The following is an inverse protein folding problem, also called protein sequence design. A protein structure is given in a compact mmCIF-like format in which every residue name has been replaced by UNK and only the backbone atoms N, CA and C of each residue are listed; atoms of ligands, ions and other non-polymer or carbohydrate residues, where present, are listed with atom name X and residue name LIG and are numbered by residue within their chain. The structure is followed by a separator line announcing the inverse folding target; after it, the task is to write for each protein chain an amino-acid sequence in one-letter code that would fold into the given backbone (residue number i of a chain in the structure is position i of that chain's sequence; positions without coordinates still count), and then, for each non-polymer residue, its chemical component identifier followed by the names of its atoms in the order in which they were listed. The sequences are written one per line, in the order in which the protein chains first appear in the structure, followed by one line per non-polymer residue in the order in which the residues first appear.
data_IF_920224235209
#
_entry.id   IF_920224235209
#
_cell.length_a   1.000
_cell.length_b   1.000
_cell.length_c   1.000
_cell.angle_alpha   90.00
_cell.angle_beta   90.00
_cell.angle_gamma   90.00
#
_symmetry.space_group_name_H-M   'P 1'
#
loop_
_entity.id
_entity.type
_entity.pdbx_description
1 polymer ?
#
# COMPACT_ATOMS: atom_id res chain seq x y z
N UNK A 1 -19.64 -12.50 -20.65
CA UNK A 1 -20.18 -12.79 -20.05
C UNK A 1 -19.66 -11.79 -18.07
N UNK A 2 -18.57 -11.67 -18.19
CA UNK A 2 -18.29 -11.06 -17.03
C UNK A 2 -18.44 -9.59 -17.10
N UNK A 3 -18.35 -8.66 -17.87
CA UNK A 3 -18.60 -7.61 -18.08
C UNK A 3 -20.04 -7.45 -17.73
N UNK A 4 -20.96 -8.06 -18.44
CA UNK A 4 -22.33 -7.77 -18.17
C UNK A 4 -22.93 -7.81 -16.84
N UNK A 5 -22.21 -8.68 -15.53
CA UNK A 5 -22.58 -8.07 -14.38
C UNK A 5 -22.01 -6.49 -13.36
N UNK A 6 -21.82 -5.96 -14.49
CA UNK A 6 -21.15 -4.25 -14.35
C UNK A 6 -22.32 -3.28 -14.62
N UNK A 7 -22.78 -2.38 -14.35
CA UNK A 7 -23.44 -1.41 -14.95
C UNK A 7 -21.85 0.05 -15.29
N UNK A 8 -21.09 -0.11 -16.10
CA UNK A 8 -20.11 1.35 -16.37
C UNK A 8 -20.74 2.67 -17.31
N UNK A 9 -22.20 2.58 -17.21
CA UNK A 9 -22.35 3.42 -18.32
C UNK A 9 -22.89 4.43 -17.04
N UNK A 10 -23.61 4.36 -15.72
CA UNK A 10 -24.14 4.86 -14.65
C UNK A 10 -23.20 5.79 -14.05
N UNK A 11 -22.71 6.74 -13.97
CA UNK A 11 -22.08 7.92 -13.04
C UNK A 11 -22.66 9.06 -13.35
N UNK A 12 -22.85 9.54 -12.02
CA UNK A 12 -23.21 10.91 -11.77
C UNK A 12 -22.26 11.93 -10.83
N UNK A 13 -21.40 11.47 -10.78
CA UNK A 13 -19.74 11.84 -10.50
C UNK A 13 -19.00 12.00 -11.43
N UNK A 14 -17.79 12.69 -11.40
CA UNK A 14 -16.53 13.11 -11.70
C UNK A 14 -15.95 11.84 -12.70
N UNK A 15 -16.06 11.08 -11.72
CA UNK A 15 -15.32 9.69 -11.75
C UNK A 15 -16.01 8.24 -11.51
N UNK A 16 -16.68 7.03 -11.16
CA UNK A 16 -16.96 6.13 -11.37
C UNK A 16 -15.85 4.63 -11.40
N UNK A 17 -16.35 3.92 -10.59
CA UNK A 17 -16.11 2.54 -10.60
C UNK A 17 -17.00 1.75 -11.46
N UNK A 18 -18.26 1.44 -10.83
CA UNK A 18 -19.38 0.75 -11.39
C UNK A 18 -20.73 1.36 -10.67
N UNK A 19 -21.59 0.63 -11.53
CA UNK A 19 -22.85 0.72 -10.71
C UNK A 19 -23.14 2.63 -10.15
N UNK A 20 -22.63 3.86 -10.72
CA UNK A 20 -22.64 4.34 -9.78
C UNK A 20 -21.79 4.83 -9.29
N UNK A 21 -20.89 4.28 -8.62
CA UNK A 21 -20.24 4.39 -7.16
C UNK A 21 -18.91 4.96 -7.67
N UNK A 22 -19.23 6.60 -7.12
CA UNK A 22 -17.94 7.33 -7.40
C UNK A 22 -16.43 6.71 -6.37
N UNK A 23 -15.42 7.32 -7.27
CA UNK A 23 -14.31 6.43 -7.16
C UNK A 23 -13.34 7.60 -7.58
N UNK A 24 -12.03 8.00 -6.82
CA UNK A 24 -11.23 9.10 -7.77
C UNK A 24 -10.50 7.90 -8.68
N UNK A 25 -9.20 8.47 -8.89
CA UNK A 25 -8.25 7.78 -9.69
C UNK A 25 -7.49 7.52 -8.56
N UNK A 26 -7.15 6.22 -9.67
CA UNK A 26 -6.24 4.82 -8.77
C UNK A 26 -4.77 5.44 -8.50
N UNK A 27 -3.85 5.76 -7.65
CA UNK A 27 -2.81 6.41 -7.04
C UNK A 27 -2.08 5.86 -6.13
N UNK A 28 -0.65 5.63 -6.33
CA UNK A 28 0.18 4.98 -5.67
C UNK A 28 0.05 3.09 -5.78
N UNK A 29 0.80 2.79 -4.67
CA UNK A 29 0.87 1.07 -5.21
C UNK A 29 0.06 0.66 -4.50
N UNK A 30 -0.62 -0.45 -4.69
CA UNK A 30 -1.33 -1.56 -4.34
C UNK A 30 -1.28 -2.58 -4.34
N UNK A 31 -1.31 -2.98 -3.11
CA UNK A 31 -1.43 -5.02 -2.84
C UNK A 31 -2.85 -5.34 -2.98
N UNK A 32 -2.96 -6.71 -4.10
CA UNK A 32 -3.76 -7.30 -4.16
C UNK A 32 -3.85 -8.46 -3.77
N UNK A 33 -4.75 -9.00 -2.31
CA UNK A 33 -4.71 -9.98 -1.71
C UNK A 33 -5.63 -10.71 -1.20
N UNK A 34 -5.90 -11.96 -1.12
CA UNK A 34 -7.08 -12.95 -0.54
C UNK A 34 -6.55 -13.30 -2.27
N UNK A 35 -8.59 -13.26 -2.99
CA UNK A 35 -8.83 -13.85 -3.94
C UNK A 35 -8.28 -13.46 -4.82
N UNK A 36 -7.54 -12.01 -5.15
CA UNK A 36 -6.93 -11.38 -5.85
C UNK A 36 -5.35 -12.07 -6.20
N UNK A 37 -4.67 -12.58 -4.97
CA UNK A 37 -3.17 -13.23 -5.40
C UNK A 37 -3.77 -14.58 -5.35
N UNK A 38 -4.46 -15.65 -5.12
CA UNK A 38 -4.79 -16.83 -5.70
C UNK A 38 -5.07 -17.14 -7.13
N UNK A 39 -5.96 -16.20 -7.50
CA UNK A 39 -6.19 -16.22 -9.01
C UNK A 39 -5.44 -15.60 -9.95
N UNK A 40 -4.36 -14.78 -9.30
CA UNK A 40 -3.03 -14.29 -10.25
C UNK A 40 -2.07 -15.33 -10.01
N UNK A 41 -2.35 -16.07 -8.83
CA UNK A 41 -1.31 -17.12 -8.71
C UNK A 41 -1.42 -18.67 -9.96
N UNK A 42 -3.14 -18.89 -9.98
CA UNK A 42 -3.58 -19.86 -10.92
C UNK A 42 -3.49 -19.88 -12.24
N UNK A 43 -3.47 -18.62 -12.87
CA UNK A 43 -2.69 -18.41 -14.08
C UNK A 43 -1.26 -17.76 -13.78
N UNK A 44 -0.36 -18.27 -13.46
CA UNK A 44 0.94 -18.15 -13.43
C UNK A 44 1.38 -17.03 -13.20
N UNK A 45 0.78 -16.11 -12.73
CA UNK A 45 1.61 -14.76 -12.24
C UNK A 45 1.77 -14.38 -10.66
N UNK A 46 2.83 -14.01 -10.39
CA UNK A 46 2.95 -14.10 -8.74
C UNK A 46 3.45 -12.39 -8.72
N UNK A 47 3.04 -11.76 -8.18
CA UNK A 47 4.11 -10.16 -7.72
C UNK A 47 3.16 -9.43 -8.67
N UNK A 48 3.96 -8.34 -9.32
CA UNK A 48 3.84 -7.79 -10.37
C UNK A 48 3.74 -8.02 -12.17
N UNK A 49 2.99 -7.63 -12.73
CA UNK A 49 2.90 -8.04 -13.94
C UNK A 49 2.44 -6.60 -14.74
N UNK A 50 2.54 -6.36 -16.41
CA UNK A 50 1.90 -6.17 -17.10
C UNK A 50 0.06 -6.37 -17.36
N UNK A 51 -0.72 -5.44 -17.63
CA UNK A 51 -1.83 -5.49 -17.96
C UNK A 51 -2.27 -6.27 -19.13
N UNK A 52 -1.25 -6.16 -20.16
CA UNK A 52 -1.35 -7.03 -21.50
C UNK A 52 -0.98 -8.36 -21.04
N UNK A 53 -0.16 -8.64 -19.83
CA UNK A 53 0.34 -9.92 -19.74
C UNK A 53 -0.92 -10.77 -19.08
N UNK A 54 -1.23 -10.18 -17.84
CA UNK A 54 -2.12 -10.50 -17.15
C UNK A 54 -3.81 -11.16 -18.11
N UNK A 55 -3.67 -9.98 -19.42
CA UNK A 55 -5.13 -10.51 -20.07
C UNK A 55 -4.73 -12.02 -20.85
N UNK A 56 -3.35 -12.01 -21.60
CA UNK A 56 -2.78 -12.86 -22.15
C UNK A 56 -3.15 -14.32 -21.11
N UNK A 57 -2.48 -14.43 -19.86
CA UNK A 57 -2.04 -15.28 -19.27
C UNK A 57 -4.00 -15.66 -18.83
N UNK A 58 -4.77 -14.96 -18.39
CA UNK A 58 -6.15 -15.07 -18.40
C UNK A 58 -6.77 -16.21 -19.81
N UNK A 59 -6.31 -15.53 -21.12
CA UNK A 59 -6.72 -15.87 -21.84
C UNK A 59 -6.47 -17.46 -22.08
N UNK A 60 -4.92 -17.51 -21.93
CA UNK A 60 -4.60 -19.20 -22.16
C UNK A 60 -4.93 -19.94 -21.29
N UNK A 61 -5.37 -19.49 -19.81
CA UNK A 61 -5.43 -20.51 -18.97
C UNK A 61 -6.94 -20.97 -19.31
N UNK A 62 -7.87 -20.04 -19.99
CA UNK A 62 -9.10 -20.36 -19.88
C UNK A 62 -9.34 -21.13 -21.38
N UNK A 63 -8.57 -21.45 -22.21
CA UNK A 63 -8.32 -21.79 -23.31
C UNK A 63 -7.58 -23.07 -23.32
N UNK A 64 -7.34 -23.74 -22.34
CA UNK A 64 -6.00 -24.53 -22.23
C UNK A 64 -7.27 -26.18 -21.73
N UNK A 65 -6.92 -27.48 -22.03
CA UNK A 65 -7.45 -28.23 -22.02
C UNK A 65 -7.76 -28.13 -20.74
N UNK A 66 -8.60 -29.47 -20.24
CA UNK A 66 -9.23 -29.79 -18.24
C UNK A 66 -7.82 -30.80 -18.21
N UNK A 67 -7.66 -31.85 -18.52
CA UNK A 67 -6.56 -32.23 -18.98
C UNK A 67 -4.51 -32.18 -18.60
N UNK A 68 -4.66 -30.73 -19.37
CA UNK A 68 -3.44 -30.37 -18.76
C UNK A 68 -3.29 -28.91 -17.81
N UNK A 69 -4.56 -28.28 -17.34
CA UNK A 69 -4.64 -27.52 -15.84
C UNK A 69 -4.40 -28.15 -15.14
N UNK A 70 -5.13 -29.47 -15.16
CA UNK A 70 -4.61 -30.72 -13.81
C UNK A 70 -3.65 -30.95 -13.20
N UNK A 71 -2.95 -31.08 -14.67
CA UNK A 71 -1.28 -31.86 -14.51
C UNK A 71 -0.68 -30.48 -14.02
N UNK A 72 -1.02 -29.57 -14.50
CA UNK A 72 0.17 -28.44 -14.50
C UNK A 72 -0.12 -27.64 -13.26
N UNK A 73 -1.16 -27.41 -12.50
CA UNK A 73 -2.15 -27.00 -11.26
C UNK A 73 -2.31 -27.83 -10.28
N UNK A 74 -1.18 -29.00 -10.14
CA UNK A 74 -1.64 -30.05 -8.78
C UNK A 74 -1.37 -28.90 -7.25
N UNK A 75 -0.55 -28.11 -7.28
CA UNK A 75 -0.81 -27.42 -5.74
C UNK A 75 -2.61 -26.89 -5.57
N UNK A 76 -3.00 -27.02 -6.52
CA UNK A 76 -4.76 -26.53 -7.08
C UNK A 76 -5.72 -27.13 -6.70
N UNK A 77 -6.42 -27.39 -5.42
CA UNK A 77 -7.85 -28.66 -5.86
C UNK A 77 -8.53 -28.50 -7.01
N UNK A 78 -9.03 -29.60 -6.78
CA UNK A 78 -9.79 -29.42 -8.88
C UNK A 78 -11.20 -28.71 -8.37
N UNK A 79 -11.94 -28.49 -7.15
CA UNK A 79 -12.88 -27.77 -6.99
C UNK A 79 -12.63 -26.28 -7.17
N UNK A 80 -11.29 -25.76 -6.63
CA UNK A 80 -11.03 -24.59 -6.85
C UNK A 80 -10.55 -23.88 -8.73
N UNK A 81 -10.04 -25.18 -8.83
CA UNK A 81 -9.28 -25.09 -10.48
C UNK A 81 -10.98 -24.91 -11.67
N UNK A 82 -11.51 -25.30 -11.39
CA UNK A 82 -12.70 -25.05 -11.93
C UNK A 82 -13.46 -23.70 -12.21
N UNK A 83 -12.84 -22.84 -10.93
CA UNK A 83 -13.33 -21.73 -11.00
C UNK A 83 -12.47 -20.73 -11.77
N UNK A 84 -11.23 -20.83 -11.86
CA UNK A 84 -10.40 -19.79 -11.81
C UNK A 84 -10.16 -19.18 -13.16
N UNK A 85 -10.99 -19.65 -14.33
CA UNK A 85 -11.45 -18.95 -15.44
C UNK A 85 -12.08 -18.00 -15.49
N UNK A 86 -13.37 -18.31 -14.33
CA UNK A 86 -13.81 -16.68 -14.10
C UNK A 86 -13.47 -15.93 -13.23
N UNK A 87 -12.83 -16.41 -12.45
CA UNK A 87 -12.86 -15.76 -11.10
C UNK A 87 -11.40 -14.77 -11.57
N UNK A 88 -10.63 -15.55 -13.10
CA UNK A 88 -9.51 -14.27 -13.32
C UNK A 88 -9.99 -13.02 -14.29
N UNK A 89 -11.65 -13.67 -14.99
CA UNK A 89 -11.79 -12.65 -16.22
C UNK A 89 -12.55 -12.05 -15.34
N UNK A 90 -13.31 -12.13 -13.71
CA UNK A 90 -13.81 -11.11 -13.10
C UNK A 90 -12.71 -10.04 -12.35
N UNK A 91 -11.25 -10.76 -12.22
CA UNK A 91 -10.10 -10.12 -11.45
C UNK A 91 -10.15 -8.80 -12.13
N UNK A 92 -10.00 -9.33 -13.81
CA UNK A 92 -9.05 -8.40 -14.93
C UNK A 92 -10.45 -7.07 -14.59
N UNK A 93 -11.42 -7.92 -15.41
CA UNK A 93 -12.84 -6.41 -15.59
C UNK A 93 -12.44 -5.95 -14.28
N UNK A 94 -12.99 -6.11 -13.38
CA UNK A 94 -12.83 -5.67 -12.35
C UNK A 94 -11.76 -4.61 -11.91
N UNK A 95 -10.64 -4.76 -12.13
CA UNK A 95 -9.36 -4.05 -11.58
C UNK A 95 -9.37 -2.98 -13.20
N UNK A 96 -9.27 -3.51 -14.29
CA UNK A 96 -9.03 -3.18 -15.55
C UNK A 96 -10.26 -2.15 -15.80
N UNK A 97 -11.12 -2.61 -16.03
CA UNK A 97 -12.60 -2.01 -16.38
C UNK A 97 -13.43 -1.18 -14.93
N UNK A 98 -13.44 -1.81 -14.28
CA UNK A 98 -14.15 -1.26 -12.46
C UNK A 98 -12.99 -0.18 -12.04
N UNK A 99 -11.87 -0.34 -11.48
CA UNK A 99 -11.34 0.03 -11.01
C UNK A 99 -10.46 1.30 -11.52
N UNK A 100 -10.27 1.19 -13.08
CA UNK A 100 -9.45 2.28 -14.28
C UNK A 100 -8.06 1.80 -13.46
N UNK A 101 -7.80 0.64 -13.42
CA UNK A 101 -6.06 0.56 -13.69
C UNK A 101 -5.89 0.37 -15.09
N UNK A 102 -5.11 1.32 -15.86
CA UNK A 102 -4.73 1.00 -16.93
C UNK A 102 -3.38 0.39 -17.18
N UNK A 103 -2.85 0.90 -18.74
CA UNK A 103 -1.46 0.17 -18.90
C UNK A 103 -0.41 0.81 -18.05
N UNK A 104 -0.47 2.12 -17.46
CA UNK A 104 0.28 3.32 -16.51
C UNK A 104 0.28 2.67 -15.39
N UNK A 105 -0.73 2.27 -14.60
CA UNK A 105 -1.00 2.09 -12.84
C UNK A 105 -1.35 0.72 -12.99
N UNK A 106 -1.86 0.06 -13.96
CA UNK A 106 -1.40 -1.57 -13.24
C UNK A 106 -0.48 -1.97 -12.93
N UNK A 107 1.35 -1.82 -13.49
CA UNK A 107 2.71 -1.97 -13.05
C UNK A 107 2.23 -1.43 -11.28
N UNK A 108 1.39 -0.36 -10.95
CA UNK A 108 1.62 -0.47 -9.50
C UNK A 108 0.94 -1.40 -8.24
N UNK A 109 -0.30 -2.38 -9.15
CA UNK A 109 -0.24 -3.83 -8.30
C UNK A 109 0.64 -5.01 -7.94
N UNK A 110 0.90 -5.06 -6.74
CA UNK A 110 1.24 -5.92 -6.25
C UNK A 110 0.51 -7.30 -6.00
N UNK A 111 0.40 -8.60 -6.80
CA UNK A 111 -0.18 -9.68 -5.63
C UNK A 111 0.71 -10.52 -5.04
N UNK A 112 0.23 -9.78 -3.66
CA UNK A 112 0.91 -10.73 -2.77
C UNK A 112 -0.37 -11.12 -1.51
N UNK A 113 0.43 -12.59 -0.74
CA UNK A 113 -0.38 -13.27 0.66
C UNK A 113 0.18 -12.77 1.73
N UNK A 114 1.34 -12.34 1.61
CA UNK A 114 2.27 -12.16 3.04
C UNK A 114 3.19 -10.72 3.01
N UNK A 115 3.44 -10.48 4.07
CA UNK A 115 4.33 -9.44 4.27
C UNK A 115 5.34 -9.78 5.66
N UNK A 116 6.56 -10.13 5.67
CA UNK A 116 7.07 -10.66 6.66
C UNK A 116 6.73 -11.67 7.79
N UNK A 117 6.43 -12.21 6.60
CA UNK A 117 5.63 -13.86 7.26
C UNK A 117 4.05 -13.74 8.07
N UNK A 118 3.40 -12.64 7.70
CA UNK A 118 2.17 -12.18 7.88
C UNK A 118 1.53 -12.09 7.00
N UNK A 119 0.22 -12.81 6.59
CA UNK A 119 -0.66 -12.63 5.64
C UNK A 119 -1.34 -11.73 6.01
N UNK A 120 -1.45 -10.97 4.63
CA UNK A 120 -2.20 -9.74 4.03
C UNK A 120 -3.54 -10.06 4.52
N UNK A 121 -4.30 -9.29 5.49
CA UNK A 121 -6.17 -9.11 5.91
C UNK A 121 -5.99 -7.75 6.88
N UNK A 122 -7.48 -7.85 6.94
CA UNK A 122 -8.03 -6.51 7.98
C UNK A 122 -7.72 -7.16 9.51
N UNK A 123 -7.39 -8.85 9.67
CA UNK A 123 -7.83 -9.08 11.04
C UNK A 123 -6.39 -8.42 12.09
N UNK A 124 -5.07 -8.19 11.44
CA UNK A 124 -4.52 -7.73 12.11
C UNK A 124 -4.38 -5.61 12.08
N UNK A 125 -5.06 -5.12 11.56
CA UNK A 125 -5.25 -3.96 11.56
C UNK A 125 -6.47 -3.82 12.47
N UNK A 126 -7.08 -4.39 12.66
CA UNK A 126 -8.49 -4.58 13.33
C UNK A 126 -8.14 -4.86 15.20
N UNK A 127 -7.16 -5.92 15.42
CA UNK A 127 -6.68 -6.44 16.31
C UNK A 127 -5.86 -5.10 16.96
N UNK A 128 -5.08 -4.73 16.26
CA UNK A 128 -4.22 -3.54 16.96
C UNK A 128 -4.83 -2.44 16.93
N UNK A 129 -5.85 -1.67 16.18
CA UNK A 129 -7.31 -1.05 16.69
C UNK A 129 -7.69 -0.89 17.90
N UNK A 130 -8.61 -2.23 17.89
CA UNK A 130 -8.56 -2.39 19.28
C UNK A 130 -8.06 -2.29 20.45
N UNK A 131 -7.13 -2.68 20.75
CA UNK A 131 -5.90 -2.47 21.30
C UNK A 131 -4.97 -1.73 21.75
N UNK A 132 -5.41 -0.31 20.88
CA UNK A 132 -5.18 0.79 21.28
C UNK A 132 -3.17 0.51 20.62
N UNK A 133 -3.12 -0.52 19.88
CA UNK A 133 -1.56 -0.28 19.93
C UNK A 133 -1.32 0.45 18.27
N UNK A 134 -1.99 1.31 17.71
CA UNK A 134 -1.65 1.94 16.78
C UNK A 134 -1.98 3.57 17.58
N UNK A 135 -0.74 4.29 17.46
CA UNK A 135 -0.32 5.62 18.22
C UNK A 135 -1.33 6.86 17.64
N UNK A 136 -1.75 7.69 17.92
CA UNK A 136 -2.41 8.78 17.19
C UNK A 136 -1.27 9.90 16.75
N UNK A 137 -0.30 9.72 17.91
CA UNK A 137 0.85 10.88 17.58
C UNK A 137 2.30 9.64 17.57
N UNK A 138 3.16 10.79 16.29
CA UNK A 138 4.34 10.23 16.45
C UNK A 138 4.48 10.03 17.60
N UNK A 139 5.82 9.62 18.05
CA UNK A 139 6.47 9.69 19.05
C UNK A 139 7.55 10.93 18.55
N UNK A 140 7.50 12.27 19.21
CA UNK A 140 8.58 13.08 18.73
C UNK A 140 9.78 12.70 19.02
N UNK A 141 11.13 12.65 18.52
CA UNK A 141 12.23 12.06 18.50
C UNK A 141 13.04 13.71 18.66
N UNK A 142 13.31 13.91 19.74
CA UNK A 142 14.09 15.40 20.22
C UNK A 142 15.12 15.05 19.30
N UNK A 143 16.03 15.87 18.75
CA UNK A 143 17.49 15.83 18.54
C UNK A 143 18.51 15.88 19.60
N UNK A 144 17.36 16.23 21.03
CA UNK A 144 19.20 15.90 22.07
C UNK A 144 18.12 15.53 23.26
N UNK A 145 18.68 15.05 24.13
CA UNK A 145 17.86 14.76 25.52
C UNK A 145 17.64 15.59 26.51
N UNK A 146 16.67 15.93 27.22
CA UNK A 146 16.24 17.20 28.13
C UNK A 146 17.24 17.23 29.11
N UNK A 147 18.49 16.45 29.71
CA UNK A 147 19.08 17.11 30.70
C UNK A 147 20.15 17.55 29.52
N UNK A 148 20.52 16.87 28.11
CA UNK A 148 22.36 17.81 27.31
C UNK A 148 21.42 19.13 27.58
N UNK A 149 20.06 19.26 26.54
CA UNK A 149 19.54 20.62 26.22
C UNK A 149 19.35 21.52 27.32
N UNK A 150 19.34 20.97 28.55
CA UNK A 150 19.04 21.90 29.46
C UNK A 150 20.41 22.20 30.16
N UNK A 151 21.28 21.69 30.15
CA UNK A 151 22.65 21.88 30.33
C UNK A 151 23.85 23.08 29.12
N UNK A 152 23.09 22.48 28.08
CA UNK A 152 23.78 23.95 27.21
C UNK A 152 23.03 25.15 27.26
N UNK A 153 21.82 24.81 27.55
CA UNK A 153 21.28 26.12 27.80
C UNK A 153 21.94 27.12 29.06
N UNK A 154 21.89 26.12 30.77
CA UNK A 154 22.93 27.00 31.73
C UNK A 154 24.36 27.26 31.07
N UNK A 155 24.98 26.87 30.14
CA UNK A 155 26.38 26.84 30.24
C UNK A 155 26.38 27.84 29.27
N UNK A 156 25.47 28.07 28.11
CA UNK A 156 25.53 29.38 27.37
C UNK A 156 25.08 30.89 27.90
N UNK A 157 24.24 30.17 28.93
CA UNK A 157 23.53 31.52 29.74
C UNK A 157 24.87 32.21 30.44
N UNK A 158 25.50 31.13 31.20
CA UNK A 158 26.64 31.71 31.98
C UNK A 158 27.72 32.23 31.11
N UNK A 159 27.38 31.99 30.56
CA UNK A 159 29.37 32.53 29.19
C UNK A 159 28.47 34.00 29.18
N UNK A 160 27.50 34.22 28.80
CA UNK A 160 26.55 35.39 27.76
C UNK A 160 27.21 36.43 29.27
N UNK A 161 26.37 35.94 30.27
CA UNK A 161 26.60 36.51 32.12
C UNK A 161 28.19 36.92 31.90
N UNK A 162 28.90 36.36 31.47
CA UNK A 162 30.46 36.25 32.29
C UNK A 162 31.13 37.39 30.89
N UNK A 163 30.70 37.02 30.23
CA UNK A 163 31.15 38.07 28.69
C UNK A 163 30.13 39.63 28.75
N UNK A 164 29.37 39.75 29.34
CA UNK A 164 28.95 40.91 29.79
C UNK A 164 29.23 41.70 30.61
N UNK A 165 29.96 40.94 31.79
CA UNK A 165 30.48 41.42 32.92
C UNK A 165 31.53 41.80 32.69
N UNK A 166 32.41 41.00 31.83
CA UNK A 166 33.79 40.94 31.51
C UNK A 166 33.60 42.22 30.34
N UNK A 167 33.11 42.53 29.79
CA UNK A 167 32.72 44.16 28.60
C UNK A 167 32.80 45.27 29.91
N UNK A 168 31.81 44.96 30.58
CA UNK A 168 30.91 46.33 31.88
C UNK A 168 32.72 46.50 32.43
N UNK A 169 33.24 45.81 32.82
CA UNK A 169 34.52 46.02 33.44
C UNK A 169 35.47 46.84 32.81
N UNK A 170 35.11 45.89 31.93
CA UNK A 170 36.34 46.49 30.31
C UNK A 170 36.47 48.15 30.03
N UNK A 171 34.90 47.93 29.85
CA UNK A 171 34.83 49.82 29.79
C UNK A 171 34.61 50.41 31.00
N UNK A 172 34.45 50.47 32.24
CA UNK A 172 34.38 51.31 33.20
C UNK A 172 36.03 51.70 33.50
N UNK A 173 37.22 50.56 33.33
CA UNK A 173 38.31 50.55 32.88
C UNK A 173 38.97 51.30 32.27
N UNK A 174 38.11 51.74 31.03
CA UNK A 174 38.43 52.56 29.93
C UNK A 174 38.08 53.75 29.98
N UNK A 175 37.22 53.77 30.78
CA UNK A 175 36.60 55.49 30.50
C UNK A 175 37.08 56.05 31.69
N UNK A 176 37.62 55.10 33.05
CA UNK A 176 38.34 55.88 33.80
C UNK A 176 40.19 55.89 34.24
#
# INVERSE_FOLDING_TARGET
MVKTIFDFQTCSSTQCSFNGVEQPPVTGEFTAYAGFFYTSKAIGLEGRSDLDQFNASCTKFCEEEWRVLKKENTFISEKYLRTYCFSSHYVFTLLADGYKFDKETWKNINFQKEVKDTNIGWSLGYMLSLSNMIPSEVKEILPMTDPLFAGLIFLFSALIIITVVLVFIFLIRTCY
#
